data_IF_638375788754
#
_entry.id   IF_638375788754
#
_cell.length_a   1.000
_cell.length_b   1.000
_cell.length_c   1.000
_cell.angle_alpha   90.00
_cell.angle_beta   90.00
_cell.angle_gamma   90.00
#
_symmetry.space_group_name_H-M   'P 1'
#
loop_
_entity.id
_entity.type
_entity.pdbx_description
1 polymer ?
2 polymer ?
3 polymer ?
4 non-polymer ?
5 non-polymer ?
6 water ?
#
loop_
_entity_poly.entity_id
_entity_poly.type
_entity_poly.pdbx_seq_one_letter_code
_entity_poly.pdbx_strand_id
2 'polydeoxyribonucleotide' '(DT)(DC)(DA)(8OG)(DG)(DG)(DG)(DT)(DC)(DC)(DT)' ?
3 'polydeoxyribonucleotide' '(DA)(DG)(DG)(DA)(DC)(DC)(DC)' ?
#
# COMPACT_ATOMS: atom_id res chain seq x y z
N UNK A 27 9.76 -8.45 21.43
CA UNK A 27 11.04 -9.07 21.06
C UNK A 27 11.43 -8.82 19.60
N UNK A 28 10.53 -8.25 18.81
CA UNK A 28 10.88 -7.96 17.42
C UNK A 28 11.23 -6.50 17.23
N UNK A 29 12.04 -6.22 16.21
CA UNK A 29 12.26 -4.86 15.72
C UNK A 29 11.81 -4.78 14.26
N UNK A 30 10.72 -4.06 14.04
CA UNK A 30 10.12 -3.90 12.73
C UNK A 30 10.30 -2.46 12.27
N UNK A 31 10.59 -2.27 10.99
CA UNK A 31 10.56 -0.95 10.38
C UNK A 31 9.46 -0.88 9.32
N UNK A 32 8.74 0.23 9.29
CA UNK A 32 7.76 0.54 8.25
C UNK A 32 8.32 1.71 7.48
N UNK A 33 8.46 1.55 6.15
CA UNK A 33 9.03 2.58 5.29
C UNK A 33 7.91 3.13 4.40
N UNK A 34 7.76 4.44 4.38
CA UNK A 34 6.62 5.07 3.72
C UNK A 34 7.10 6.27 2.89
N UNK A 35 7.03 6.14 1.56
CA UNK A 35 7.55 7.21 0.70
C UNK A 35 6.75 8.51 0.75
N UNK A 36 7.41 9.66 0.66
CA UNK A 36 6.69 10.93 0.61
C UNK A 36 5.92 11.12 -0.72
N UNK A 37 4.61 11.37 -0.63
CA UNK A 37 3.75 11.68 -1.77
C UNK A 37 4.23 11.00 -3.06
N UNK A 38 4.15 9.67 -3.06
CA UNK A 38 4.92 8.85 -3.99
C UNK A 38 4.74 9.16 -5.48
N UNK A 39 3.49 9.13 -5.97
CA UNK A 39 3.23 9.43 -7.38
C UNK A 39 3.78 10.80 -7.76
N UNK A 40 3.55 11.79 -6.90
CA UNK A 40 4.02 13.15 -7.17
C UNK A 40 5.55 13.22 -7.19
N UNK A 41 6.18 12.47 -6.31
CA UNK A 41 7.64 12.39 -6.27
C UNK A 41 8.21 11.83 -7.58
N UNK A 42 7.64 10.72 -8.04
CA UNK A 42 8.04 10.15 -9.30
C UNK A 42 7.88 11.19 -10.44
N UNK A 43 6.74 11.88 -10.49
CA UNK A 43 6.50 12.90 -11.52
C UNK A 43 7.50 14.06 -11.46
N UNK A 44 7.84 14.50 -10.25
CA UNK A 44 8.76 15.62 -10.07
C UNK A 44 10.17 15.26 -10.52
N UNK A 45 10.51 13.99 -10.35
CA UNK A 45 11.80 13.49 -10.81
C UNK A 45 11.82 13.41 -12.34
N UNK A 46 10.71 12.97 -12.92
CA UNK A 46 10.59 12.86 -14.38
C UNK A 46 10.64 14.22 -15.06
N UNK A 47 9.97 15.20 -14.48
CA UNK A 47 9.95 16.55 -15.00
C UNK A 47 10.35 17.54 -13.92
N UNK A 48 11.67 17.70 -13.70
CA UNK A 48 12.22 18.56 -12.65
C UNK A 48 11.76 20.01 -12.74
N UNK A 49 11.07 20.36 -13.81
CA UNK A 49 10.48 21.70 -13.93
C UNK A 49 9.26 21.80 -13.03
N UNK A 50 8.85 20.67 -12.46
CA UNK A 50 7.66 20.61 -11.62
C UNK A 50 8.00 20.67 -10.14
N UNK A 51 9.25 20.37 -9.78
CA UNK A 51 9.61 20.18 -8.37
C UNK A 51 9.59 21.45 -7.55
N UNK A 52 9.09 22.54 -8.12
CA UNK A 52 9.05 23.81 -7.42
C UNK A 52 7.64 24.40 -7.33
N UNK A 53 6.67 23.73 -7.94
CA UNK A 53 5.28 24.19 -7.93
C UNK A 53 4.38 23.21 -7.18
N UNK A 54 3.23 23.70 -6.71
CA UNK A 54 2.24 22.78 -6.15
C UNK A 54 1.79 21.81 -7.23
N UNK A 55 1.90 20.52 -6.97
CA UNK A 55 1.63 19.50 -7.98
C UNK A 55 0.57 18.52 -7.49
N UNK A 56 -0.34 18.16 -8.39
CA UNK A 56 -1.34 17.16 -8.11
C UNK A 56 -1.29 16.07 -9.18
N UNK A 57 -1.40 14.82 -8.75
CA UNK A 57 -1.47 13.71 -9.70
C UNK A 57 -2.93 13.32 -9.88
N UNK A 58 -3.38 13.28 -11.12
CA UNK A 58 -4.80 13.14 -11.43
C UNK A 58 -5.18 11.79 -12.05
N UNK A 59 -6.25 11.21 -11.52
CA UNK A 59 -6.86 10.02 -12.09
C UNK A 59 -8.35 10.28 -12.28
N UNK A 60 -8.78 10.37 -13.53
CA UNK A 60 -10.13 10.80 -13.87
C UNK A 60 -10.41 12.18 -13.27
N UNK A 61 -11.32 12.24 -12.31
CA UNK A 61 -11.73 13.51 -11.71
C UNK A 61 -11.13 13.67 -10.32
N UNK A 62 -10.15 12.83 -9.99
CA UNK A 62 -9.57 12.83 -8.66
C UNK A 62 -8.10 13.21 -8.63
N UNK A 63 -7.74 14.04 -7.64
CA UNK A 63 -6.35 14.26 -7.32
C UNK A 63 -5.99 13.23 -6.24
N UNK A 64 -5.35 12.13 -6.65
CA UNK A 64 -5.13 11.03 -5.73
C UNK A 64 -4.02 11.34 -4.73
N UNK A 65 -3.06 12.16 -5.14
CA UNK A 65 -2.05 12.66 -4.23
C UNK A 65 -1.43 13.95 -4.77
N UNK A 66 -0.73 14.66 -3.90
CA UNK A 66 -0.10 15.93 -4.25
C UNK A 66 1.14 16.12 -3.40
N UNK A 67 2.04 16.98 -3.86
CA UNK A 67 3.27 17.26 -3.11
C UNK A 67 2.99 18.15 -1.90
N UNK A 68 4.00 18.32 -1.06
CA UNK A 68 3.82 19.03 0.20
C UNK A 68 3.64 20.54 0.01
N UNK A 69 3.96 21.04 -1.18
CA UNK A 69 3.69 22.44 -1.50
C UNK A 69 2.19 22.65 -1.71
N UNK A 70 1.52 21.62 -2.25
CA UNK A 70 0.08 21.69 -2.45
C UNK A 70 -0.67 21.46 -1.14
N UNK A 71 -0.11 20.59 -0.29
CA UNK A 71 -0.73 20.33 1.01
C UNK A 71 -0.72 21.57 1.90
N UNK A 72 0.22 22.47 1.64
CA UNK A 72 0.27 23.77 2.31
C UNK A 72 -0.91 24.62 1.85
N UNK A 73 -1.18 24.58 0.55
CA UNK A 73 -2.23 25.42 -0.05
C UNK A 73 -3.61 24.81 0.14
N UNK A 74 -3.71 23.82 1.03
CA UNK A 74 -5.00 23.25 1.40
C UNK A 74 -5.53 22.14 0.51
N UNK A 75 -4.63 21.49 -0.23
CA UNK A 75 -5.03 20.34 -1.03
C UNK A 75 -4.85 19.06 -0.21
N UNK A 76 -5.81 18.16 -0.28
CA UNK A 76 -5.77 16.91 0.48
C UNK A 76 -5.83 15.70 -0.46
N UNK A 77 -5.47 14.53 0.07
CA UNK A 77 -5.46 13.32 -0.72
C UNK A 77 -6.87 12.95 -1.19
N UNK A 78 -6.98 12.48 -2.43
CA UNK A 78 -8.25 12.01 -2.98
C UNK A 78 -9.30 13.12 -3.06
N UNK A 79 -8.87 14.34 -3.34
CA UNK A 79 -9.78 15.47 -3.43
C UNK A 79 -10.27 15.63 -4.86
N UNK A 80 -11.49 16.12 -5.02
CA UNK A 80 -12.06 16.39 -6.34
C UNK A 80 -11.24 17.47 -7.06
N UNK A 81 -11.14 17.36 -8.38
CA UNK A 81 -10.38 18.34 -9.15
C UNK A 81 -11.10 19.68 -9.23
N UNK A 82 -12.41 19.66 -8.96
CA UNK A 82 -13.18 20.90 -8.88
C UNK A 82 -12.77 21.66 -7.62
N UNK A 83 -12.83 20.99 -6.47
CA UNK A 83 -12.36 21.55 -5.22
C UNK A 83 -10.90 21.99 -5.37
N UNK A 84 -10.08 21.10 -5.90
CA UNK A 84 -8.66 21.36 -6.07
C UNK A 84 -8.38 22.59 -6.92
N UNK A 85 -9.01 22.65 -8.09
CA UNK A 85 -8.81 23.76 -9.01
C UNK A 85 -9.28 25.09 -8.42
N UNK A 86 -10.23 25.02 -7.49
CA UNK A 86 -10.76 26.21 -6.84
C UNK A 86 -9.94 26.57 -5.60
N UNK A 87 -9.58 25.55 -4.82
CA UNK A 87 -8.78 25.73 -3.61
C UNK A 87 -7.33 26.04 -3.94
N UNK A 88 -6.95 25.87 -5.21
CA UNK A 88 -5.57 26.11 -5.63
C UNK A 88 -5.47 26.17 -7.14
N UNK A 89 -5.89 27.31 -7.73
CA UNK A 89 -5.89 27.47 -9.19
C UNK A 89 -4.48 27.38 -9.79
N UNK A 90 -3.45 27.56 -8.99
CA UNK A 90 -2.08 27.44 -9.47
C UNK A 90 -1.61 25.99 -9.49
N UNK A 91 -2.50 25.09 -9.06
CA UNK A 91 -2.17 23.66 -8.99
C UNK A 91 -1.87 23.09 -10.37
N UNK A 92 -0.68 22.53 -10.53
CA UNK A 92 -0.32 21.82 -11.75
C UNK A 92 -0.79 20.38 -11.66
N UNK A 93 -1.48 19.90 -12.68
CA UNK A 93 -2.01 18.54 -12.70
C UNK A 93 -1.33 17.71 -13.77
N UNK A 94 -0.85 16.53 -13.37
CA UNK A 94 -0.34 15.55 -14.32
C UNK A 94 -1.17 14.27 -14.23
N UNK A 95 -1.29 13.54 -15.34
CA UNK A 95 -2.13 12.36 -15.37
C UNK A 95 -1.42 11.10 -14.89
N UNK A 96 -1.97 10.47 -13.86
CA UNK A 96 -1.36 9.27 -13.29
C UNK A 96 -2.21 8.03 -13.39
N UNK A 97 -3.01 7.92 -14.46
CA UNK A 97 -3.88 6.75 -14.67
C UNK A 97 -3.08 5.52 -15.06
N UNK A 98 -2.01 5.70 -15.85
CA UNK A 98 -1.08 4.62 -16.15
C UNK A 98 -0.09 4.48 -15.01
N UNK A 99 -0.11 3.33 -14.33
CA UNK A 99 0.73 3.14 -13.13
C UNK A 99 2.10 2.56 -13.44
N UNK A 100 2.38 2.31 -14.71
CA UNK A 100 3.62 1.69 -15.14
C UNK A 100 4.88 2.23 -14.46
N UNK A 101 5.10 3.54 -14.54
CA UNK A 101 6.30 4.13 -13.93
C UNK A 101 6.29 4.06 -12.41
N UNK A 102 5.13 4.28 -11.79
CA UNK A 102 5.03 4.18 -10.34
C UNK A 102 5.35 2.77 -9.88
N UNK A 103 4.78 1.79 -10.58
CA UNK A 103 4.99 0.38 -10.28
C UNK A 103 6.45 -0.01 -10.41
N UNK A 104 7.11 0.45 -11.47
CA UNK A 104 8.54 0.16 -11.65
C UNK A 104 9.42 0.76 -10.52
N UNK A 105 9.19 2.01 -10.17
CA UNK A 105 9.94 2.61 -9.07
C UNK A 105 9.65 1.89 -7.75
N UNK A 106 8.39 1.48 -7.59
CA UNK A 106 7.95 0.74 -6.41
C UNK A 106 8.78 -0.52 -6.20
N UNK A 107 9.03 -1.26 -7.27
CA UNK A 107 9.85 -2.46 -7.13
C UNK A 107 11.33 -2.18 -6.91
N UNK A 108 11.84 -1.08 -7.47
CA UNK A 108 13.22 -0.71 -7.19
C UNK A 108 13.39 -0.45 -5.68
N UNK A 109 12.38 0.15 -5.08
CA UNK A 109 12.43 0.42 -3.64
C UNK A 109 12.46 -0.89 -2.83
N UNK A 110 11.52 -1.79 -3.09
CA UNK A 110 11.54 -2.99 -2.28
C UNK A 110 12.76 -3.87 -2.54
N UNK A 111 13.29 -3.89 -3.76
CA UNK A 111 14.52 -4.63 -4.03
C UNK A 111 15.71 -4.08 -3.23
N UNK A 112 15.78 -2.75 -3.16
CA UNK A 112 16.79 -2.07 -2.35
C UNK A 112 16.67 -2.48 -0.88
N UNK A 113 15.45 -2.50 -0.35
CA UNK A 113 15.25 -2.91 1.06
C UNK A 113 15.59 -4.38 1.28
N UNK A 114 15.30 -5.22 0.29
CA UNK A 114 15.56 -6.66 0.36
C UNK A 114 17.05 -6.96 0.50
N UNK A 115 17.86 -6.01 0.07
CA UNK A 115 19.30 -6.13 0.11
C UNK A 115 19.79 -5.95 1.55
N UNK A 116 19.06 -5.15 2.32
CA UNK A 116 19.33 -5.02 3.75
C UNK A 116 18.94 -6.30 4.47
N UNK A 117 17.72 -6.74 4.21
CA UNK A 117 17.19 -7.94 4.85
C UNK A 117 16.11 -8.54 3.95
N UNK A 118 16.17 -9.85 3.72
CA UNK A 118 15.36 -10.48 2.66
C UNK A 118 13.84 -10.52 2.91
N UNK A 119 13.40 -10.45 4.16
CA UNK A 119 11.98 -10.51 4.46
C UNK A 119 11.35 -9.12 4.38
N UNK A 120 10.86 -8.77 3.19
CA UNK A 120 10.23 -7.48 2.97
C UNK A 120 8.79 -7.66 2.50
N UNK A 121 7.87 -7.06 3.24
CA UNK A 121 6.46 -7.12 2.92
C UNK A 121 5.98 -5.78 2.32
N UNK A 122 5.43 -5.86 1.11
CA UNK A 122 4.89 -4.68 0.45
C UNK A 122 3.48 -4.41 0.95
N UNK A 123 3.12 -3.13 1.04
CA UNK A 123 1.75 -2.72 1.31
C UNK A 123 1.40 -1.61 0.33
N UNK A 124 0.65 -1.94 -0.72
CA UNK A 124 0.46 -1.02 -1.82
C UNK A 124 1.79 -0.74 -2.51
N UNK A 125 1.85 0.34 -3.27
CA UNK A 125 3.04 0.68 -4.05
C UNK A 125 4.10 1.45 -3.30
N UNK A 126 3.77 2.03 -2.15
CA UNK A 126 4.75 2.93 -1.57
C UNK A 126 5.11 2.67 -0.09
N UNK A 127 4.67 1.53 0.42
CA UNK A 127 4.94 1.12 1.81
C UNK A 127 5.60 -0.26 1.85
N UNK A 128 6.61 -0.41 2.70
CA UNK A 128 7.25 -1.70 2.95
C UNK A 128 7.49 -1.91 4.45
N UNK A 129 7.30 -3.14 4.92
CA UNK A 129 7.74 -3.54 6.25
C UNK A 129 8.99 -4.41 6.12
N UNK A 130 9.96 -4.19 7.00
CA UNK A 130 11.10 -5.09 7.10
C UNK A 130 11.26 -5.57 8.53
N UNK A 131 11.50 -6.86 8.71
CA UNK A 131 11.81 -7.41 10.03
C UNK A 131 13.31 -7.30 10.26
N UNK A 132 13.70 -6.38 11.14
CA UNK A 132 15.11 -6.09 11.41
C UNK A 132 15.72 -6.86 12.58
N UNK A 133 14.96 -7.76 13.20
CA UNK A 133 15.45 -8.30 14.47
C UNK A 133 16.72 -9.15 14.38
N UNK A 134 16.87 -9.94 13.32
CA UNK A 134 18.11 -10.68 13.13
C UNK A 134 19.30 -9.74 12.83
N UNK A 135 19.06 -8.75 11.98
CA UNK A 135 20.07 -7.73 11.68
C UNK A 135 20.53 -6.99 12.93
N UNK A 136 19.57 -6.61 13.76
CA UNK A 136 19.84 -5.88 14.99
C UNK A 136 20.68 -6.72 15.96
N UNK A 137 20.31 -7.99 16.11
CA UNK A 137 21.05 -8.90 16.97
C UNK A 137 22.48 -9.10 16.50
N UNK A 138 22.66 -9.21 15.18
CA UNK A 138 23.99 -9.37 14.61
C UNK A 138 24.88 -8.18 14.92
N UNK A 139 24.35 -6.98 14.75
CA UNK A 139 25.11 -5.76 15.02
C UNK A 139 25.48 -5.63 16.49
N UNK A 140 24.54 -5.99 17.37
CA UNK A 140 24.81 -5.90 18.80
C UNK A 140 25.89 -6.89 19.25
N UNK A 141 25.92 -8.06 18.63
CA UNK A 141 26.96 -9.05 18.94
C UNK A 141 28.35 -8.58 18.54
N UNK A 142 28.41 -7.66 17.57
CA UNK A 142 29.68 -7.14 17.10
C UNK A 142 30.16 -5.97 17.94
N UNK A 143 29.25 -5.43 18.75
CA UNK A 143 29.59 -4.30 19.61
C UNK A 143 30.44 -4.70 20.81
N UNK A 144 31.43 -3.88 21.13
CA UNK A 144 32.23 -4.08 22.33
C UNK A 144 31.70 -3.22 23.48
N UNK A 145 32.53 -2.97 24.47
CA UNK A 145 32.11 -2.19 25.63
C UNK A 145 32.22 -0.69 25.39
N UNK A 146 33.27 -0.27 24.69
CA UNK A 146 33.56 1.14 24.46
C UNK A 146 32.44 1.89 23.73
N UNK A 147 31.96 1.35 22.63
CA UNK A 147 30.97 2.05 21.80
C UNK A 147 29.54 1.56 21.97
N UNK A 148 29.29 0.82 23.05
CA UNK A 148 27.92 0.52 23.45
C UNK A 148 27.46 1.60 24.42
N UNK A 149 28.41 2.44 24.82
CA UNK A 149 28.14 3.56 25.73
C UNK A 149 26.83 4.30 25.51
N UNK A 150 26.56 4.99 24.38
CA UNK A 150 27.32 5.17 23.13
C UNK A 150 26.35 4.94 21.98
N UNK A 151 25.54 3.89 22.11
CA UNK A 151 24.44 3.65 21.19
C UNK A 151 23.51 4.87 21.21
N UNK A 152 23.23 5.41 20.03
CA UNK A 152 22.48 6.65 19.90
C UNK A 152 21.31 6.48 18.93
N UNK A 153 20.26 7.29 19.12
CA UNK A 153 19.10 7.21 18.25
C UNK A 153 19.34 7.99 16.97
N UNK A 154 18.77 7.52 15.88
CA UNK A 154 18.73 8.33 14.68
C UNK A 154 17.28 8.76 14.45
N UNK A 155 17.06 10.08 14.35
CA UNK A 155 15.72 10.60 14.21
C UNK A 155 14.98 10.86 15.52
N UNK A 156 13.65 10.96 15.41
CA UNK A 156 12.80 11.30 16.54
C UNK A 156 12.49 10.11 17.45
N UNK A 157 12.34 10.38 18.74
CA UNK A 157 11.79 9.39 19.66
C UNK A 157 10.36 9.82 19.94
N UNK A 158 9.41 8.94 19.64
CA UNK A 158 8.00 9.25 19.85
C UNK A 158 7.74 9.75 21.28
N UNK A 159 6.95 10.83 21.38
CA UNK A 159 6.55 11.41 22.66
C UNK A 159 7.74 11.91 23.45
N UNK A 160 8.83 12.20 22.76
CA UNK A 160 10.07 12.66 23.41
C UNK A 160 10.44 11.86 24.66
N UNK A 161 10.19 10.56 24.68
CA UNK A 161 10.50 9.87 25.92
C UNK A 161 11.97 9.52 26.08
N UNK A 162 12.43 9.55 27.32
CA UNK A 162 13.85 9.39 27.56
C UNK A 162 14.27 7.97 27.32
N UNK A 163 15.48 7.82 26.80
CA UNK A 163 16.07 6.53 26.51
C UNK A 163 16.74 5.99 27.77
N UNK A 164 16.58 4.70 28.02
CA UNK A 164 17.32 4.06 29.09
C UNK A 164 18.31 3.10 28.45
N UNK A 165 19.58 3.48 28.47
CA UNK A 165 20.63 2.71 27.80
C UNK A 165 20.88 1.32 28.41
N UNK A 166 20.30 1.07 29.59
CA UNK A 166 20.46 -0.22 30.25
C UNK A 166 19.27 -1.12 29.96
N UNK A 167 18.28 -0.57 29.26
CA UNK A 167 17.12 -1.37 28.85
C UNK A 167 17.43 -1.99 27.49
N UNK A 168 17.55 -3.32 27.46
CA UNK A 168 17.94 -3.98 26.20
C UNK A 168 16.93 -3.75 25.06
N UNK A 169 15.65 -3.60 25.41
CA UNK A 169 14.63 -3.29 24.43
C UNK A 169 14.84 -1.92 23.79
N UNK A 170 15.24 -0.94 24.59
CA UNK A 170 15.55 0.39 24.07
C UNK A 170 16.73 0.32 23.12
N UNK A 171 17.75 -0.43 23.52
CA UNK A 171 18.97 -0.56 22.74
C UNK A 171 18.68 -1.19 21.37
N UNK A 172 17.83 -2.21 21.37
CA UNK A 172 17.51 -2.91 20.13
C UNK A 172 16.73 -2.02 19.17
N UNK A 173 15.82 -1.20 19.71
CA UNK A 173 15.03 -0.28 18.88
C UNK A 173 15.87 0.89 18.34
N UNK A 174 16.86 1.35 19.12
CA UNK A 174 17.79 2.37 18.65
C UNK A 174 18.68 1.85 17.52
N UNK A 175 19.15 0.61 17.63
CA UNK A 175 19.88 0.00 16.52
C UNK A 175 18.98 -0.08 15.29
N UNK A 176 17.72 -0.45 15.50
CA UNK A 176 16.70 -0.37 14.47
C UNK A 176 16.62 0.99 13.78
N UNK A 177 16.59 2.07 14.56
CA UNK A 177 16.54 3.42 14.00
C UNK A 177 17.76 3.75 13.14
N UNK A 178 18.94 3.25 13.54
CA UNK A 178 20.15 3.43 12.75
C UNK A 178 20.05 2.73 11.39
N UNK A 179 19.56 1.49 11.40
CA UNK A 179 19.34 0.76 10.15
C UNK A 179 18.30 1.46 9.26
N UNK A 180 17.25 1.97 9.88
CA UNK A 180 16.22 2.70 9.15
C UNK A 180 16.80 3.95 8.48
N UNK A 181 17.71 4.61 9.17
CA UNK A 181 18.40 5.79 8.62
C UNK A 181 19.27 5.41 7.42
N UNK A 182 19.97 4.30 7.51
CA UNK A 182 20.75 3.79 6.38
C UNK A 182 19.85 3.48 5.19
N UNK A 183 18.71 2.87 5.46
CA UNK A 183 17.74 2.56 4.42
C UNK A 183 17.27 3.81 3.70
N UNK A 184 16.85 4.82 4.46
CA UNK A 184 16.40 6.06 3.85
C UNK A 184 17.53 6.77 3.09
N UNK A 185 18.75 6.70 3.63
CA UNK A 185 19.90 7.28 2.93
C UNK A 185 20.17 6.60 1.58
N UNK A 186 20.11 5.27 1.57
CA UNK A 186 20.34 4.49 0.35
C UNK A 186 19.27 4.76 -0.72
N UNK A 187 18.03 4.88 -0.26
CA UNK A 187 16.90 5.19 -1.13
C UNK A 187 17.07 6.53 -1.80
N UNK A 188 17.57 7.51 -1.06
CA UNK A 188 17.83 8.81 -1.64
C UNK A 188 19.05 8.81 -2.57
N UNK A 189 20.16 8.26 -2.10
CA UNK A 189 21.40 8.24 -2.86
C UNK A 189 21.35 7.39 -4.14
N UNK A 190 20.56 6.31 -4.10
CA UNK A 190 20.48 5.36 -5.22
C UNK A 190 19.26 5.52 -6.12
N UNK A 191 18.16 6.03 -5.56
CA UNK A 191 16.90 6.11 -6.31
C UNK A 191 16.34 7.53 -6.36
N UNK A 192 16.97 8.46 -5.64
CA UNK A 192 16.52 9.84 -5.58
C UNK A 192 15.21 10.07 -4.83
N UNK A 193 14.84 9.12 -3.99
CA UNK A 193 13.54 9.18 -3.31
C UNK A 193 13.66 9.49 -1.81
N UNK A 194 12.74 10.30 -1.31
CA UNK A 194 12.64 10.60 0.12
C UNK A 194 11.45 9.86 0.73
N UNK A 195 11.50 9.63 2.04
CA UNK A 195 10.41 8.95 2.70
C UNK A 195 10.59 8.95 4.19
N UNK A 196 9.60 8.43 4.88
CA UNK A 196 9.62 8.32 6.34
C UNK A 196 9.84 6.87 6.75
N UNK A 197 10.25 6.68 8.00
CA UNK A 197 10.38 5.37 8.59
C UNK A 197 9.84 5.39 10.02
N UNK A 198 9.22 4.29 10.43
CA UNK A 198 8.78 4.09 11.79
C UNK A 198 9.38 2.79 12.28
N UNK A 199 10.03 2.83 13.44
CA UNK A 199 10.61 1.63 14.05
C UNK A 199 9.86 1.30 15.34
N UNK A 200 9.37 0.06 15.44
CA UNK A 200 8.64 -0.38 16.64
C UNK A 200 8.66 -1.90 16.77
N UNK A 201 7.98 -2.43 17.79
CA UNK A 201 8.07 -3.86 18.08
C UNK A 201 7.09 -4.72 17.28
N UNK A 202 6.17 -4.10 16.53
CA UNK A 202 5.32 -4.85 15.61
C UNK A 202 4.86 -4.00 14.43
N UNK A 203 4.23 -4.63 13.45
CA UNK A 203 3.84 -3.92 12.21
C UNK A 203 2.82 -2.81 12.44
N UNK A 204 1.82 -3.08 13.26
CA UNK A 204 0.80 -2.09 13.63
C UNK A 204 1.44 -0.81 14.16
N UNK A 205 2.26 -0.95 15.19
CA UNK A 205 2.93 0.19 15.80
C UNK A 205 3.95 0.88 14.87
N UNK A 206 4.69 0.10 14.08
CA UNK A 206 5.65 0.70 13.17
C UNK A 206 4.92 1.57 12.13
N UNK A 207 3.79 1.09 11.63
CA UNK A 207 3.01 1.85 10.64
C UNK A 207 2.36 3.10 11.25
N UNK A 208 1.87 2.98 12.49
CA UNK A 208 1.29 4.12 13.18
C UNK A 208 2.35 5.19 13.46
N UNK A 209 3.56 4.75 13.84
CA UNK A 209 4.58 5.72 14.25
C UNK A 209 5.34 6.40 13.11
N UNK A 210 5.41 5.74 11.94
CA UNK A 210 6.19 6.26 10.81
C UNK A 210 5.68 7.61 10.32
N UNK A 211 4.39 7.86 10.51
CA UNK A 211 3.76 9.08 10.04
C UNK A 211 3.74 10.22 11.04
N UNK A 212 4.30 10.01 12.22
CA UNK A 212 4.27 11.04 13.27
C UNK A 212 5.01 12.32 12.87
N UNK A 213 6.20 12.18 12.29
CA UNK A 213 6.91 13.31 11.69
C UNK A 213 7.09 13.12 10.20
N UNK A 214 6.53 14.06 9.42
CA UNK A 214 6.55 14.00 7.97
C UNK A 214 6.75 15.41 7.43
N UNK A 215 7.31 15.54 6.21
CA UNK A 215 7.79 14.43 5.38
C UNK A 215 9.28 14.18 5.62
N UNK A 216 9.79 13.13 4.99
CA UNK A 216 11.21 12.80 5.00
C UNK A 216 11.86 12.83 6.39
N UNK A 217 11.26 12.10 7.34
CA UNK A 217 11.77 12.04 8.71
C UNK A 217 11.51 10.66 9.25
N UNK A 218 12.05 10.33 10.43
CA UNK A 218 11.78 9.03 11.00
C UNK A 218 11.57 9.09 12.51
N UNK A 219 10.82 8.15 13.03
CA UNK A 219 10.61 8.08 14.48
C UNK A 219 10.55 6.65 15.02
N UNK A 220 11.04 6.51 16.26
CA UNK A 220 11.09 5.21 16.91
C UNK A 220 10.16 5.22 18.12
N UNK A 221 9.43 4.13 18.29
CA UNK A 221 8.50 3.98 19.39
C UNK A 221 9.09 3.08 20.48
N UNK A 222 9.35 3.66 21.64
CA UNK A 222 9.77 2.87 22.80
C UNK A 222 8.53 2.33 23.50
N UNK A 223 8.65 1.19 24.20
CA UNK A 223 7.47 0.43 24.65
C UNK A 223 6.56 1.17 25.64
N UNK A 224 7.13 1.96 26.53
CA UNK A 224 6.26 2.63 27.49
C UNK A 224 5.46 3.78 26.89
N UNK A 225 5.66 4.06 25.60
CA UNK A 225 4.82 5.06 24.93
C UNK A 225 3.76 4.46 24.03
N UNK A 226 3.61 3.14 24.07
CA UNK A 226 2.64 2.46 23.21
C UNK A 226 1.21 2.93 23.43
N UNK A 227 0.76 2.97 24.69
CA UNK A 227 -0.60 3.41 24.95
C UNK A 227 -0.84 4.87 24.54
N UNK A 228 0.18 5.71 24.70
CA UNK A 228 0.07 7.11 24.28
C UNK A 228 -0.18 7.17 22.76
N UNK A 229 0.57 6.38 21.99
CA UNK A 229 0.39 6.31 20.54
C UNK A 229 -1.01 5.83 20.14
N UNK A 230 -1.48 4.76 20.77
CA UNK A 230 -2.77 4.22 20.36
C UNK A 230 -3.94 5.13 20.75
N UNK A 231 -3.80 5.86 21.86
CA UNK A 231 -4.87 6.77 22.29
C UNK A 231 -4.79 8.13 21.60
N UNK A 232 -3.69 8.37 20.89
CA UNK A 232 -3.57 9.58 20.08
C UNK A 232 -4.53 9.53 18.89
N UNK A 233 -4.93 8.34 18.48
CA UNK A 233 -5.88 8.18 17.37
C UNK A 233 -7.25 8.74 17.75
N UNK A 234 -7.95 9.33 16.80
CA UNK A 234 -9.25 9.95 17.10
C UNK A 234 -10.45 9.14 16.60
N UNK A 235 -10.23 8.33 15.58
CA UNK A 235 -11.27 7.49 15.00
C UNK A 235 -10.78 6.05 14.94
N UNK A 236 -11.68 5.12 15.22
CA UNK A 236 -11.34 3.70 15.23
C UNK A 236 -10.91 3.20 13.85
N UNK A 237 -11.42 3.82 12.79
CA UNK A 237 -10.99 3.50 11.44
C UNK A 237 -9.52 3.84 11.19
N UNK A 238 -8.91 4.63 12.06
CA UNK A 238 -7.49 4.97 11.89
C UNK A 238 -6.55 3.81 12.23
N UNK A 239 -7.09 2.74 12.80
CA UNK A 239 -6.31 1.54 13.05
C UNK A 239 -6.21 0.68 11.78
N UNK A 240 -4.99 0.46 11.27
CA UNK A 240 -4.80 -0.43 10.12
C UNK A 240 -5.38 -1.82 10.43
N UNK A 241 -6.29 -2.29 9.59
CA UNK A 241 -6.95 -3.56 9.82
C UNK A 241 -8.43 -3.35 10.12
N UNK A 242 -8.76 -2.14 10.56
CA UNK A 242 -10.17 -1.80 10.74
C UNK A 242 -10.63 -0.89 9.61
N UNK A 243 -11.37 -1.46 8.66
CA UNK A 243 -11.75 -0.73 7.46
C UNK A 243 -13.17 -0.20 7.46
N UNK A 244 -13.64 0.19 6.28
CA UNK A 244 -14.94 0.84 6.13
C UNK A 244 -16.09 0.06 6.77
N UNK A 245 -16.31 -1.17 6.31
CA UNK A 245 -17.43 -1.98 6.79
C UNK A 245 -17.34 -2.24 8.30
N UNK A 246 -16.15 -2.60 8.75
CA UNK A 246 -15.95 -2.93 10.17
C UNK A 246 -16.21 -1.71 11.06
N UNK A 247 -15.71 -0.56 10.64
CA UNK A 247 -15.89 0.67 11.41
C UNK A 247 -17.35 1.04 11.50
N UNK A 248 -18.07 0.93 10.37
CA UNK A 248 -19.50 1.22 10.36
C UNK A 248 -20.22 0.32 11.38
N UNK A 249 -19.89 -0.97 11.36
CA UNK A 249 -20.43 -1.92 12.34
C UNK A 249 -20.13 -1.49 13.78
N UNK A 250 -18.88 -1.15 14.05
CA UNK A 250 -18.47 -0.76 15.41
C UNK A 250 -19.20 0.48 15.89
N UNK A 251 -19.34 1.47 15.02
CA UNK A 251 -20.07 2.68 15.34
C UNK A 251 -21.52 2.36 15.62
N UNK A 252 -22.08 1.46 14.82
CA UNK A 252 -23.44 0.97 15.06
C UNK A 252 -23.58 0.51 16.51
N UNK A 253 -22.50 -0.01 17.08
CA UNK A 253 -22.53 -0.58 18.42
C UNK A 253 -22.23 0.43 19.53
N UNK A 254 -22.01 1.68 19.15
CA UNK A 254 -21.67 2.72 20.12
C UNK A 254 -20.18 2.79 20.38
N UNK A 255 -19.40 2.11 19.57
CA UNK A 255 -17.94 2.07 19.74
C UNK A 255 -17.27 3.11 18.84
N UNK A 256 -16.73 4.17 19.46
CA UNK A 256 -16.15 5.25 18.69
C UNK A 256 -14.66 5.54 18.92
N UNK A 257 -14.22 5.44 20.17
CA UNK A 257 -12.83 5.71 20.47
C UNK A 257 -12.07 4.39 20.57
N UNK A 258 -10.75 4.47 20.46
CA UNK A 258 -9.91 3.30 20.68
C UNK A 258 -10.21 2.69 22.07
N UNK A 259 -10.35 3.56 23.07
CA UNK A 259 -10.66 3.11 24.43
C UNK A 259 -12.02 2.39 24.51
N UNK A 260 -13.02 2.89 23.80
CA UNK A 260 -14.31 2.20 23.66
C UNK A 260 -14.10 0.75 23.20
N UNK A 261 -13.26 0.59 22.18
CA UNK A 261 -13.05 -0.75 21.61
C UNK A 261 -12.29 -1.63 22.60
N UNK A 262 -11.31 -1.04 23.27
CA UNK A 262 -10.52 -1.77 24.26
C UNK A 262 -11.43 -2.32 25.35
N UNK A 263 -12.47 -1.56 25.64
CA UNK A 263 -13.34 -1.75 26.79
C UNK A 263 -14.63 -2.54 26.48
N UNK A 264 -14.90 -2.78 25.22
CA UNK A 264 -16.14 -3.45 24.84
C UNK A 264 -16.10 -4.94 25.20
N UNK A 265 -17.26 -5.49 25.53
CA UNK A 265 -17.39 -6.93 25.84
C UNK A 265 -16.91 -7.81 24.69
N UNK A 266 -15.90 -8.64 24.95
CA UNK A 266 -15.42 -9.62 23.96
C UNK A 266 -16.54 -10.54 23.48
N UNK A 267 -17.38 -10.98 24.41
CA UNK A 267 -18.46 -11.90 24.09
C UNK A 267 -19.40 -11.32 23.04
N UNK A 268 -19.79 -10.07 23.23
CA UNK A 268 -20.69 -9.42 22.28
C UNK A 268 -19.97 -9.12 20.96
N UNK A 269 -18.75 -8.61 21.05
CA UNK A 269 -17.96 -8.33 19.87
C UNK A 269 -17.82 -9.59 19.00
N UNK A 270 -17.47 -10.71 19.63
CA UNK A 270 -17.31 -11.98 18.92
C UNK A 270 -18.56 -12.40 18.15
N UNK A 271 -19.72 -12.22 18.78
CA UNK A 271 -20.96 -12.67 18.16
C UNK A 271 -21.51 -11.66 17.15
N UNK A 272 -21.01 -10.43 17.20
CA UNK A 272 -21.40 -9.41 16.24
C UNK A 272 -20.54 -9.46 14.96
N UNK A 273 -19.23 -9.66 15.12
CA UNK A 273 -18.31 -9.63 14.00
C UNK A 273 -17.70 -11.00 13.69
N UNK A 274 -18.05 -12.00 14.50
CA UNK A 274 -17.44 -13.30 14.37
C UNK A 274 -16.17 -13.39 15.20
N UNK A 275 -15.74 -14.62 15.48
CA UNK A 275 -14.64 -14.85 16.41
C UNK A 275 -13.30 -14.32 15.91
N UNK A 276 -12.99 -14.55 14.63
CA UNK A 276 -11.69 -14.17 14.10
C UNK A 276 -11.47 -12.65 14.08
N UNK A 277 -12.43 -11.92 13.53
CA UNK A 277 -12.28 -10.48 13.41
C UNK A 277 -12.32 -9.78 14.78
N UNK A 278 -13.28 -10.17 15.61
CA UNK A 278 -13.43 -9.57 16.95
C UNK A 278 -12.16 -9.71 17.78
N UNK A 279 -11.62 -10.92 17.84
CA UNK A 279 -10.40 -11.14 18.62
C UNK A 279 -9.21 -10.38 18.03
N UNK A 280 -9.10 -10.35 16.70
CA UNK A 280 -8.00 -9.64 16.06
C UNK A 280 -8.05 -8.13 16.29
N UNK A 281 -9.19 -7.50 15.99
CA UNK A 281 -9.27 -6.05 16.11
C UNK A 281 -9.25 -5.55 17.57
N UNK A 282 -9.70 -6.37 18.51
CA UNK A 282 -9.62 -5.94 19.91
C UNK A 282 -8.16 -5.94 20.39
N UNK A 283 -7.38 -6.91 19.95
CA UNK A 283 -5.94 -6.88 20.20
C UNK A 283 -5.29 -5.64 19.59
N UNK A 284 -5.65 -5.33 18.34
CA UNK A 284 -5.13 -4.13 17.68
C UNK A 284 -5.39 -2.87 18.51
N UNK A 285 -6.56 -2.81 19.16
CA UNK A 285 -6.93 -1.62 19.93
C UNK A 285 -6.03 -1.40 21.16
N UNK A 286 -5.36 -2.46 21.60
CA UNK A 286 -4.38 -2.36 22.69
C UNK A 286 -2.96 -2.18 22.15
N UNK A 287 -2.81 -2.10 20.83
CA UNK A 287 -1.50 -1.97 20.21
C UNK A 287 -0.80 -3.31 20.03
N UNK A 288 -1.56 -4.40 20.13
CA UNK A 288 -1.02 -5.75 20.01
C UNK A 288 -1.26 -6.33 18.63
N UNK A 289 -0.20 -6.89 18.03
CA UNK A 289 -0.26 -7.40 16.67
C UNK A 289 0.92 -8.36 16.47
N UNK A 290 0.63 -9.65 16.49
CA UNK A 290 1.66 -10.66 16.38
C UNK A 290 1.85 -11.19 14.96
N UNK A 291 1.25 -10.50 14.01
CA UNK A 291 1.35 -10.93 12.61
C UNK A 291 2.78 -10.78 12.08
N UNK A 292 3.29 -11.83 11.43
CA UNK A 292 4.67 -11.79 10.94
C UNK A 292 4.83 -10.89 9.73
N UNK A 293 6.03 -10.38 9.52
CA UNK A 293 6.36 -9.72 8.26
C UNK A 293 6.50 -10.85 7.24
N UNK A 294 5.74 -10.76 6.16
CA UNK A 294 5.72 -11.80 5.11
C UNK A 294 6.58 -11.37 3.92
N UNK A 295 7.31 -12.31 3.32
CA UNK A 295 8.06 -12.00 2.11
C UNK A 295 7.09 -11.90 0.94
N UNK A 296 6.93 -10.70 0.40
CA UNK A 296 6.01 -10.49 -0.70
C UNK A 296 6.50 -11.19 -1.99
N UNK A 297 7.77 -10.99 -2.32
CA UNK A 297 8.35 -11.58 -3.52
C UNK A 297 7.69 -11.01 -4.76
N UNK A 298 7.73 -11.75 -5.89
CA UNK A 298 7.05 -11.31 -7.11
C UNK A 298 5.54 -11.29 -6.91
N UNK A 299 4.83 -10.43 -7.67
CA UNK A 299 3.37 -10.33 -7.54
C UNK A 299 2.62 -11.62 -7.93
N UNK A 300 1.46 -11.83 -7.31
CA UNK A 300 0.68 -13.03 -7.55
C UNK A 300 -0.38 -12.80 -8.62
N UNK A 301 -0.52 -11.54 -9.05
CA UNK A 301 -1.48 -11.20 -10.08
C UNK A 301 -1.08 -9.93 -10.82
N UNK A 302 -1.51 -9.83 -12.07
CA UNK A 302 -1.37 -8.63 -12.88
C UNK A 302 -2.76 -8.23 -13.32
N UNK A 303 -3.15 -6.99 -13.08
CA UNK A 303 -4.44 -6.54 -13.59
C UNK A 303 -4.35 -5.14 -14.18
N UNK A 304 -5.31 -4.82 -15.04
CA UNK A 304 -5.43 -3.49 -15.62
C UNK A 304 -6.91 -3.18 -15.64
N UNK A 305 -7.26 -1.94 -15.33
CA UNK A 305 -8.65 -1.56 -15.38
C UNK A 305 -8.88 -0.18 -15.99
N UNK A 306 -10.09 0.02 -16.49
CA UNK A 306 -10.48 1.34 -16.97
C UNK A 306 -11.91 1.59 -16.52
N UNK A 307 -12.12 2.74 -15.89
CA UNK A 307 -13.46 3.14 -15.50
C UNK A 307 -14.00 4.15 -16.51
N UNK A 308 -15.31 4.19 -16.65
CA UNK A 308 -15.95 5.09 -17.60
C UNK A 308 -17.37 5.38 -17.15
N UNK A 309 -18.01 6.33 -17.83
CA UNK A 309 -19.37 6.69 -17.52
C UNK A 309 -20.32 5.59 -17.99
N UNK A 310 -20.08 5.08 -19.19
CA UNK A 310 -21.01 4.15 -19.81
C UNK A 310 -20.39 3.28 -20.90
N UNK A 311 -20.59 1.97 -20.77
CA UNK A 311 -20.36 1.04 -21.86
C UNK A 311 -21.61 0.18 -21.97
N UNK A 312 -22.33 0.31 -23.08
CA UNK A 312 -23.64 -0.35 -23.22
C UNK A 312 -23.73 -1.25 -24.44
N UNK A 313 -22.60 -1.46 -25.10
CA UNK A 313 -22.56 -2.37 -26.25
C UNK A 313 -21.42 -3.37 -26.10
N UNK A 314 -21.51 -4.47 -26.86
CA UNK A 314 -20.50 -5.50 -26.83
C UNK A 314 -19.31 -5.13 -27.70
N UNK A 315 -19.56 -4.30 -28.71
CA UNK A 315 -18.49 -3.83 -29.60
C UNK A 315 -17.51 -2.96 -28.82
N UNK A 316 -18.05 -2.11 -27.95
CA UNK A 316 -17.24 -1.30 -27.07
C UNK A 316 -16.50 -2.21 -26.09
N UNK A 317 -17.27 -3.05 -25.41
CA UNK A 317 -16.71 -3.99 -24.45
C UNK A 317 -15.48 -4.66 -25.02
N UNK A 318 -15.64 -5.29 -26.19
CA UNK A 318 -14.54 -6.00 -26.82
C UNK A 318 -13.32 -5.09 -27.05
N UNK A 319 -13.57 -3.88 -27.52
CA UNK A 319 -12.49 -2.92 -27.73
C UNK A 319 -11.77 -2.56 -26.44
N UNK A 320 -12.53 -2.21 -25.41
CA UNK A 320 -11.98 -1.93 -24.10
C UNK A 320 -11.15 -3.10 -23.60
N UNK A 321 -11.73 -4.29 -23.65
CA UNK A 321 -11.07 -5.50 -23.18
C UNK A 321 -9.80 -5.78 -23.98
N UNK A 322 -9.86 -5.54 -25.28
CA UNK A 322 -8.68 -5.70 -26.14
C UNK A 322 -7.59 -4.73 -25.73
N UNK A 323 -7.97 -3.50 -25.42
CA UNK A 323 -7.01 -2.49 -24.99
C UNK A 323 -6.32 -2.93 -23.70
N UNK A 324 -7.10 -3.38 -22.72
CA UNK A 324 -6.55 -3.84 -21.45
C UNK A 324 -5.66 -5.05 -21.67
N UNK A 325 -6.16 -6.00 -22.45
CA UNK A 325 -5.44 -7.24 -22.72
C UNK A 325 -4.05 -6.99 -23.31
N UNK A 326 -3.99 -6.09 -24.28
CA UNK A 326 -2.72 -5.71 -24.90
C UNK A 326 -1.73 -5.25 -23.84
N UNK A 327 -2.15 -4.30 -23.00
CA UNK A 327 -1.33 -3.81 -21.89
C UNK A 327 -0.80 -4.93 -21.02
N UNK A 328 -1.67 -5.88 -20.68
CA UNK A 328 -1.29 -6.97 -19.80
C UNK A 328 -0.24 -7.90 -20.40
N UNK A 329 -0.36 -8.16 -21.70
CA UNK A 329 0.58 -9.06 -22.35
C UNK A 329 2.00 -8.50 -22.36
N UNK A 330 2.11 -7.19 -22.49
CA UNK A 330 3.41 -6.53 -22.31
C UNK A 330 4.00 -6.86 -20.95
N UNK A 331 3.15 -6.90 -19.93
CA UNK A 331 3.61 -7.12 -18.56
C UNK A 331 3.91 -8.59 -18.25
N UNK A 332 3.09 -9.49 -18.78
CA UNK A 332 3.36 -10.92 -18.67
C UNK A 332 4.67 -11.23 -19.38
N UNK A 333 4.84 -10.67 -20.57
CA UNK A 333 6.05 -10.85 -21.36
C UNK A 333 7.30 -10.45 -20.58
N UNK A 334 7.25 -9.28 -19.94
CA UNK A 334 8.37 -8.78 -19.15
C UNK A 334 8.71 -9.71 -17.98
N UNK A 335 7.68 -10.13 -17.26
CA UNK A 335 7.86 -10.90 -16.04
C UNK A 335 8.67 -12.18 -16.29
N UNK A 336 8.06 -13.13 -16.98
CA UNK A 336 8.71 -14.40 -17.25
C UNK A 336 7.78 -15.57 -17.00
N UNK A 337 7.35 -15.71 -15.75
CA UNK A 337 6.37 -16.72 -15.37
C UNK A 337 5.15 -16.60 -16.26
N UNK A 338 4.33 -17.65 -16.30
CA UNK A 338 3.15 -17.66 -17.13
C UNK A 338 1.88 -17.81 -16.31
N UNK A 339 0.87 -16.98 -16.62
CA UNK A 339 -0.46 -17.03 -15.98
C UNK A 339 -1.26 -18.25 -16.41
N UNK A 340 -1.82 -18.96 -15.44
CA UNK A 340 -2.64 -20.15 -15.72
C UNK A 340 -4.13 -19.91 -15.53
N UNK A 341 -4.51 -18.72 -15.07
CA UNK A 341 -5.92 -18.34 -15.15
C UNK A 341 -6.15 -16.86 -15.47
N UNK A 342 -7.31 -16.59 -16.07
CA UNK A 342 -7.70 -15.24 -16.42
C UNK A 342 -9.01 -14.94 -15.74
N UNK A 343 -9.21 -13.67 -15.41
CA UNK A 343 -10.44 -13.23 -14.77
C UNK A 343 -10.90 -11.97 -15.46
N UNK A 344 -12.20 -11.85 -15.65
CA UNK A 344 -12.78 -10.63 -16.15
C UNK A 344 -13.63 -10.04 -15.05
N UNK A 345 -13.46 -8.75 -14.79
CA UNK A 345 -14.22 -8.08 -13.74
C UNK A 345 -15.02 -6.94 -14.33
N UNK A 346 -16.22 -6.73 -13.80
CA UNK A 346 -17.06 -5.64 -14.24
C UNK A 346 -17.70 -4.92 -13.05
N UNK A 347 -18.21 -3.73 -13.32
CA UNK A 347 -18.98 -2.97 -12.36
C UNK A 347 -20.12 -2.32 -13.14
N UNK A 348 -21.36 -2.66 -12.80
CA UNK A 348 -22.50 -2.10 -13.53
C UNK A 348 -23.05 -0.85 -12.88
N UNK A 349 -23.78 -0.06 -13.66
CA UNK A 349 -24.31 1.22 -13.21
C UNK A 349 -25.26 1.07 -12.03
N UNK A 350 -25.12 1.99 -11.07
CA UNK A 350 -25.93 1.98 -9.85
C UNK A 350 -25.56 0.80 -8.96
N UNK A 356 -19.36 -3.80 -5.25
CA UNK A 356 -20.40 -3.93 -6.25
C UNK A 356 -19.88 -4.48 -7.57
N UNK A 357 -18.75 -5.17 -7.50
CA UNK A 357 -18.14 -5.77 -8.69
C UNK A 357 -18.50 -7.25 -8.83
N UNK A 358 -18.56 -7.72 -10.06
CA UNK A 358 -18.77 -9.13 -10.35
C UNK A 358 -17.61 -9.64 -11.20
N UNK A 359 -17.31 -10.93 -11.09
CA UNK A 359 -16.20 -11.50 -11.83
C UNK A 359 -16.47 -12.91 -12.35
N UNK A 360 -15.79 -13.26 -13.42
CA UNK A 360 -15.77 -14.62 -13.95
C UNK A 360 -14.33 -14.98 -14.28
N UNK A 361 -13.91 -16.16 -13.88
CA UNK A 361 -12.57 -16.63 -14.22
C UNK A 361 -12.61 -18.02 -14.84
N UNK A 362 -11.51 -18.41 -15.48
CA UNK A 362 -11.36 -19.75 -16.01
C UNK A 362 -9.88 -20.00 -16.27
N UNK A 363 -9.48 -21.28 -16.27
CA UNK A 363 -8.09 -21.60 -16.62
C UNK A 363 -7.79 -21.22 -18.08
N UNK A 364 -6.53 -20.91 -18.36
CA UNK A 364 -6.10 -20.58 -19.71
C UNK A 364 -5.66 -21.85 -20.43
N UNK A 365 -6.17 -22.08 -21.65
CA UNK A 365 -5.79 -23.28 -22.39
C UNK A 365 -4.27 -23.42 -22.46
N UNK A 366 -3.80 -24.66 -22.30
CA UNK A 366 -2.36 -24.93 -22.24
C UNK A 366 -1.62 -24.42 -23.48
N UNK A 367 -2.20 -24.61 -24.65
CA UNK A 367 -1.57 -24.17 -25.89
C UNK A 367 -1.48 -22.65 -25.99
N UNK A 368 -2.50 -21.96 -25.50
CA UNK A 368 -2.48 -20.51 -25.45
C UNK A 368 -1.42 -20.00 -24.47
N UNK A 369 -1.18 -20.77 -23.41
CA UNK A 369 -0.21 -20.40 -22.40
C UNK A 369 1.20 -20.22 -22.97
N UNK A 370 1.50 -20.96 -24.04
CA UNK A 370 2.76 -20.78 -24.73
C UNK A 370 2.60 -19.80 -25.88
N UNK A 371 3.09 -18.58 -25.69
CA UNK A 371 2.91 -17.53 -26.68
C UNK A 371 4.22 -16.78 -26.99
N UNK A 372 4.92 -16.34 -25.94
CA UNK A 372 6.17 -15.60 -26.06
C UNK A 372 6.49 -15.15 -27.48
N UNK A 376 5.79 -13.74 -30.34
CA UNK A 376 6.04 -14.71 -31.40
C UNK A 376 4.80 -15.03 -32.23
N UNK A 377 3.73 -15.43 -31.55
CA UNK A 377 2.50 -15.83 -32.23
C UNK A 377 1.39 -14.80 -32.07
N UNK A 378 0.15 -15.24 -32.22
CA UNK A 378 -1.01 -14.37 -32.06
C UNK A 378 -1.91 -14.82 -30.93
N UNK A 379 -1.67 -14.29 -29.74
CA UNK A 379 -2.39 -14.70 -28.55
C UNK A 379 -3.65 -13.86 -28.31
N UNK A 380 -3.67 -12.66 -28.87
CA UNK A 380 -4.82 -11.75 -28.70
C UNK A 380 -6.15 -12.42 -28.99
N UNK A 381 -6.39 -12.79 -30.25
CA UNK A 381 -7.68 -13.33 -30.65
C UNK A 381 -8.18 -14.51 -29.79
N UNK A 382 -7.33 -15.49 -29.50
CA UNK A 382 -7.78 -16.59 -28.63
C UNK A 382 -8.03 -16.15 -27.19
N UNK A 383 -7.30 -15.14 -26.71
CA UNK A 383 -7.55 -14.63 -25.36
C UNK A 383 -8.82 -13.79 -25.31
N UNK A 384 -9.03 -12.95 -26.32
CA UNK A 384 -10.24 -12.13 -26.38
C UNK A 384 -11.46 -13.02 -26.56
N UNK A 385 -11.30 -14.11 -27.32
CA UNK A 385 -12.36 -15.10 -27.46
C UNK A 385 -12.78 -15.60 -26.08
N UNK A 386 -11.80 -15.94 -25.25
CA UNK A 386 -12.08 -16.43 -23.91
C UNK A 386 -12.75 -15.38 -23.04
N UNK A 387 -12.22 -14.15 -23.07
CA UNK A 387 -12.75 -13.07 -22.25
C UNK A 387 -14.16 -12.68 -22.64
N UNK A 388 -14.46 -12.72 -23.94
CA UNK A 388 -15.80 -12.37 -24.40
C UNK A 388 -16.84 -13.41 -23.98
N UNK A 389 -16.45 -14.69 -23.97
CA UNK A 389 -17.33 -15.72 -23.45
C UNK A 389 -17.65 -15.44 -21.99
N UNK A 390 -16.62 -15.19 -21.19
CA UNK A 390 -16.79 -14.82 -19.79
C UNK A 390 -17.70 -13.60 -19.66
N UNK A 391 -17.47 -12.62 -20.52
CA UNK A 391 -18.27 -11.40 -20.56
C UNK A 391 -19.75 -11.69 -20.80
N UNK A 392 -20.04 -12.51 -21.81
CA UNK A 392 -21.42 -12.87 -22.12
C UNK A 392 -22.03 -13.76 -21.04
N UNK A 393 -21.18 -14.51 -20.34
CA UNK A 393 -21.61 -15.30 -19.19
C UNK A 393 -22.23 -14.41 -18.12
N UNK A 394 -21.53 -13.34 -17.79
CA UNK A 394 -21.98 -12.38 -16.79
C UNK A 394 -23.02 -11.40 -17.31
N UNK A 395 -22.70 -10.75 -18.42
CA UNK A 395 -23.61 -9.77 -19.02
C UNK A 395 -24.55 -10.43 -20.03
N UNK A 396 -25.85 -10.25 -19.82
CA UNK A 396 -26.86 -10.72 -20.77
C UNK A 396 -27.05 -9.68 -21.88
N UNK A 397 -26.43 -9.93 -23.03
CA UNK A 397 -26.36 -8.92 -24.09
C UNK A 397 -27.62 -8.83 -24.95
N UNK A 398 -28.53 -9.80 -24.81
CA UNK A 398 -29.79 -9.75 -25.53
C UNK A 398 -30.73 -8.76 -24.87
N UNK A 399 -30.44 -8.41 -23.63
CA UNK A 399 -31.12 -7.32 -22.93
C UNK A 399 -30.13 -6.23 -22.58
N UNK A 400 -30.58 -4.97 -22.61
CA UNK A 400 -29.69 -3.81 -22.45
C UNK A 400 -28.96 -3.79 -21.10
N UNK A 401 -27.80 -3.15 -21.09
CA UNK A 401 -26.94 -3.06 -19.91
C UNK A 401 -26.15 -1.75 -19.87
N UNK A 402 -25.51 -1.47 -18.74
CA UNK A 402 -24.76 -0.24 -18.53
C UNK A 402 -23.59 -0.51 -17.61
N UNK A 403 -22.40 -0.68 -18.19
CA UNK A 403 -21.19 -0.93 -17.40
C UNK A 403 -20.44 0.35 -17.11
N UNK A 404 -19.70 0.36 -16.01
CA UNK A 404 -19.02 1.56 -15.56
C UNK A 404 -17.56 1.26 -15.22
N UNK A 405 -17.19 -0.01 -15.32
CA UNK A 405 -15.80 -0.44 -15.18
C UNK A 405 -15.57 -1.78 -15.89
N UNK A 406 -14.37 -1.94 -16.45
CA UNK A 406 -13.92 -3.22 -16.99
C UNK A 406 -12.50 -3.48 -16.51
N UNK A 407 -12.22 -4.71 -16.09
CA UNK A 407 -10.89 -5.08 -15.67
C UNK A 407 -10.52 -6.50 -16.08
N UNK A 408 -9.28 -6.67 -16.52
CA UNK A 408 -8.75 -7.98 -16.84
C UNK A 408 -7.63 -8.30 -15.88
N UNK A 409 -7.63 -9.53 -15.35
CA UNK A 409 -6.63 -9.96 -14.38
C UNK A 409 -6.02 -11.30 -14.77
N UNK A 410 -4.70 -11.36 -14.81
CA UNK A 410 -3.97 -12.61 -14.91
C UNK A 410 -3.50 -13.06 -13.52
N UNK A 411 -3.75 -14.32 -13.17
CA UNK A 411 -3.28 -14.84 -11.89
C UNK A 411 -2.91 -16.31 -11.98
N UNK A 412 -2.77 -16.95 -10.82
CA UNK A 412 -2.27 -18.33 -10.76
C UNK A 412 -1.03 -18.46 -11.64
N UNK A 413 -0.02 -17.66 -11.32
CA UNK A 413 1.22 -17.62 -12.10
C UNK A 413 2.17 -18.77 -11.79
N UNK A 414 2.87 -19.25 -12.82
CA UNK A 414 3.84 -20.32 -12.66
C UNK A 414 5.02 -20.15 -13.62
#
# INVERSE_FOLDING_TARGET
MELADVGAAASSQGVHDQVLPTPNASSRVIVHVDLDCFYAQVEMISNPELKDKPLGVQQKYLVVTCNYEARKLGVKKLMNVRDAKEKCPQLVLVNGEDLTRYREMSYKVTELLEEFSPVVERLGFDENFVDLTEMVEKRLQQLQSDELSAVTVSGHVYNNQSINLLDVLHIRLLVGSQIAAEMREAMYNQLGLTGCAGVASNKLLAKLVSGVFKPNQQTVLLPESCQHLIHSLNHIKEIPGIGYKTAKCLEALGINSVRDLQTFSPKILEKELGISVAQRIQKLSFGEDNSPVILSGPPQSFSEEDSFKKCSSEVEAKNKIEELLASLLNRVCQDGRKPHTVRLIIRRYSSEKHYGRESRQCPIPSHVIQKLGTGNYDVMTPMVDILMKLFRNMVNVKMPFHLTLLSVCFCNLKALNTAK
#
